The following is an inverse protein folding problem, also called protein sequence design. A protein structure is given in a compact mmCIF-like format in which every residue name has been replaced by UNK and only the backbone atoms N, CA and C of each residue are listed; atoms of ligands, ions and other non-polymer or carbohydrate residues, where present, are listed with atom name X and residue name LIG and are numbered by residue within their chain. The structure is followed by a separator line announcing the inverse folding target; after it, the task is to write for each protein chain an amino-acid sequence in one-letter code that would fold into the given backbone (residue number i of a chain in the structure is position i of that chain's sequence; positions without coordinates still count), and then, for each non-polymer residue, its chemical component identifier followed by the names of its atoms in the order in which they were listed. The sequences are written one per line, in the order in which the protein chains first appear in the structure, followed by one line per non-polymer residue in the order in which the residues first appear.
data_IF_732482148463
#
_entry.id   IF_732482148463
#
_cell.length_a   1.000
_cell.length_b   1.000
_cell.length_c   1.000
_cell.angle_alpha   90.00
_cell.angle_beta   90.00
_cell.angle_gamma   90.00
#
_symmetry.space_group_name_H-M   'P 1'
#
loop_
_entity.id
_entity.type
_entity.pdbx_description
1 polymer ?
#
# COMPACT_ATOMS: atom_id res chain seq x y z
N UNK A 1 -37.17 41.89 14.80
CA UNK A 1 -36.24 41.52 13.72
C UNK A 1 -36.57 40.28 13.20
N UNK A 2 -36.05 39.22 13.89
CA UNK A 2 -36.06 37.86 13.70
C UNK A 2 -37.58 37.23 13.30
N UNK A 3 -38.80 37.57 13.77
CA UNK A 3 -40.00 37.05 13.57
C UNK A 3 -40.17 37.67 12.20
N UNK A 4 -39.82 38.95 11.97
CA UNK A 4 -40.18 39.62 10.76
C UNK A 4 -39.83 39.40 9.39
N UNK A 5 -38.35 38.95 9.59
CA UNK A 5 -37.33 38.51 8.70
C UNK A 5 -38.39 36.59 8.53
N UNK A 6 -38.14 35.89 9.09
CA UNK A 6 -39.08 34.27 9.27
C UNK A 6 -40.37 34.74 8.21
N UNK A 7 -41.07 35.78 8.14
CA UNK A 7 -42.66 36.12 7.81
C UNK A 7 -42.05 36.74 6.36
N UNK A 8 -41.00 37.32 6.34
CA UNK A 8 -40.36 37.40 4.73
C UNK A 8 -40.05 36.26 3.89
N UNK A 9 -39.21 35.44 4.45
CA UNK A 9 -39.00 34.25 4.14
C UNK A 9 -40.12 33.32 3.08
N UNK A 10 -41.48 33.66 4.22
CA UNK A 10 -42.22 32.62 3.95
C UNK A 10 -43.27 33.30 2.88
N UNK A 11 -43.28 34.55 2.63
CA UNK A 11 -43.35 35.11 1.74
C UNK A 11 -43.07 34.99 0.36
N UNK A 12 -42.24 34.42 0.08
CA UNK A 12 -41.17 34.03 -1.00
C UNK A 12 -40.79 33.23 -1.29
N UNK A 13 -41.09 32.07 -0.71
CA UNK A 13 -41.13 30.51 -0.44
C UNK A 13 -39.94 30.09 -1.47
N UNK A 14 -40.48 30.13 -2.88
CA UNK A 14 -39.83 29.90 -4.41
C UNK A 14 -38.71 30.31 -4.44
N UNK A 15 -37.99 32.18 -4.44
CA UNK A 15 -37.16 32.62 -4.59
C UNK A 15 -36.23 31.90 -2.90
N UNK A 16 -36.63 32.12 -2.12
CA UNK A 16 -36.06 31.57 -0.49
C UNK A 16 -35.70 30.16 -1.30
N UNK A 17 -36.20 29.60 -1.19
CA UNK A 17 -35.71 27.67 -1.89
C UNK A 17 -34.41 27.78 -3.06
N UNK A 18 -35.01 28.20 -4.11
CA UNK A 18 -34.11 28.28 -5.39
C UNK A 18 -32.33 29.00 -4.53
N UNK A 19 -32.40 30.37 -4.02
CA UNK A 19 -31.13 31.12 -3.57
C UNK A 19 -30.24 29.88 -2.12
N UNK A 20 -31.57 28.97 -1.55
CA UNK A 20 -30.93 28.10 -0.77
C UNK A 20 -30.14 27.18 -1.12
N UNK A 21 -30.50 26.81 -2.21
CA UNK A 21 -30.13 25.60 -3.27
C UNK A 21 -28.88 25.72 -3.68
N UNK A 22 -28.78 27.40 -4.28
CA UNK A 22 -28.07 27.47 -4.91
C UNK A 22 -26.75 27.48 -4.15
N UNK A 23 -26.73 28.00 -3.14
CA UNK A 23 -25.64 27.84 -1.89
C UNK A 23 -25.45 26.48 -1.00
N UNK A 24 -26.72 25.75 -0.75
CA UNK A 24 -25.99 24.50 -0.85
C UNK A 24 -25.56 23.56 -1.71
N UNK A 25 -25.39 23.81 -2.76
CA UNK A 25 -24.82 23.09 -4.46
C UNK A 25 -23.39 23.75 -4.39
N UNK A 26 -23.30 24.98 -3.95
CA UNK A 26 -21.79 25.78 -3.82
C UNK A 26 -21.11 24.29 -2.83
N UNK A 27 -21.59 24.95 -1.97
CA UNK A 27 -20.98 24.39 -0.51
C UNK A 27 -20.64 22.99 -0.58
N UNK A 28 -21.82 22.25 -1.15
CA UNK A 28 -21.59 20.93 -1.07
C UNK A 28 -20.27 20.33 -2.25
N UNK A 29 -20.15 21.41 -3.20
CA UNK A 29 -19.13 20.85 -4.04
C UNK A 29 -17.54 21.08 -3.21
N UNK A 30 -18.10 22.30 -2.88
CA UNK A 30 -16.37 22.83 -1.66
C UNK A 30 -16.09 21.82 -0.83
N UNK A 31 -16.84 21.21 -0.04
CA UNK A 31 -16.75 20.32 0.99
C UNK A 31 -16.49 18.99 -0.26
N UNK A 32 -17.18 18.19 -1.01
CA UNK A 32 -16.44 17.32 -1.47
C UNK A 32 -15.25 17.15 -1.97
N UNK A 33 -14.41 18.20 -2.50
CA UNK A 33 -13.28 18.60 -2.99
C UNK A 33 -12.13 18.22 -1.41
N UNK A 34 -12.57 19.01 -0.31
CA UNK A 34 -11.64 18.66 0.55
C UNK A 34 -12.01 17.23 1.59
N UNK A 35 -13.20 16.41 1.40
CA UNK A 35 -13.25 15.00 1.84
C UNK A 35 -12.49 14.12 1.01
N UNK A 36 -12.64 14.79 -0.47
CA UNK A 36 -11.98 13.43 -1.11
C UNK A 36 -10.28 13.93 -0.84
N UNK A 37 -9.46 15.28 -0.85
CA UNK A 37 -8.61 15.61 -0.79
C UNK A 37 -8.11 14.68 0.34
N UNK A 38 -8.73 15.12 1.57
CA UNK A 38 -8.36 15.06 2.67
C UNK A 38 -8.49 12.92 2.79
N UNK A 39 -9.40 12.59 2.21
CA UNK A 39 -9.42 10.94 2.04
C UNK A 39 -8.17 10.40 1.53
N UNK A 40 -7.65 10.89 0.24
CA UNK A 40 -6.44 10.03 -0.93
C UNK A 40 -5.48 10.59 0.77
N UNK A 41 -5.01 11.57 1.01
CA UNK A 41 -4.16 11.97 2.07
C UNK A 41 -4.25 10.74 2.94
N UNK A 42 -5.07 10.92 4.00
CA UNK A 42 -5.26 9.62 5.37
C UNK A 42 -4.60 8.45 4.34
N UNK A 43 -5.39 7.99 3.46
CA UNK A 43 -5.27 6.89 2.81
C UNK A 43 -4.21 6.40 2.23
N UNK A 44 -3.17 7.46 1.82
CA UNK A 44 -1.37 7.22 1.40
C UNK A 44 -0.87 7.10 2.61
N UNK A 45 -1.25 8.25 3.96
CA UNK A 45 -0.37 8.53 4.92
C UNK A 45 -0.76 6.85 5.83
N UNK A 46 -1.78 6.14 5.64
CA UNK A 46 -1.88 5.09 6.59
C UNK A 46 -0.83 3.63 5.68
N UNK A 47 -1.70 3.78 4.38
CA UNK A 47 -0.88 2.80 3.78
C UNK A 47 0.95 3.01 3.42
N UNK A 48 1.51 4.16 3.71
CA UNK A 48 2.62 4.49 4.34
C UNK A 48 3.26 3.73 4.96
N UNK A 49 2.75 4.34 6.70
CA UNK A 49 2.34 3.34 7.71
C UNK A 49 2.48 2.15 7.99
N UNK A 50 1.56 1.91 7.82
CA UNK A 50 1.11 0.30 7.29
C UNK A 50 2.49 -0.55 6.69
N UNK A 51 3.21 -0.05 5.48
CA UNK A 51 4.17 -0.72 4.94
C UNK A 51 5.44 -0.61 5.65
N UNK A 52 5.83 0.60 6.13
CA UNK A 52 6.96 0.97 7.34
C UNK A 52 6.39 0.45 8.78
N UNK A 53 5.31 -0.30 9.30
CA UNK A 53 5.47 -0.39 10.45
C UNK A 53 6.35 -1.12 11.11
N UNK A 54 6.67 -0.70 12.30
CA UNK A 54 7.65 -2.19 13.28
C UNK A 54 9.04 -1.31 12.18
N UNK A 55 9.61 -0.61 11.18
CA UNK A 55 10.56 0.01 11.38
C UNK A 55 11.16 0.73 11.22
N UNK A 56 12.14 1.50 12.34
CA UNK A 56 12.16 3.03 12.55
C UNK A 56 13.30 3.80 11.51
N UNK A 57 14.26 2.90 10.97
CA UNK A 57 15.38 2.74 10.27
C UNK A 57 15.11 2.10 9.19
N UNK A 58 15.78 2.31 7.82
CA UNK A 58 15.75 1.74 6.49
C UNK A 58 16.87 2.11 6.14
N UNK A 59 18.24 0.97 5.86
CA UNK A 59 19.61 1.36 5.22
C UNK A 59 19.01 0.98 3.91
N UNK A 60 19.56 2.19 3.52
CA UNK A 60 19.17 2.01 1.99
C UNK A 60 20.34 2.11 0.46
N UNK A 61 21.14 1.38 -0.53
CA UNK A 61 22.11 1.69 -1.13
C UNK A 61 22.03 3.34 -1.27
N UNK A 62 22.99 4.19 -1.26
CA UNK A 62 22.98 5.48 -1.55
C UNK A 62 23.39 5.71 -3.38
N UNK A 63 22.54 5.72 -4.38
CA UNK A 63 22.58 5.69 -5.52
C UNK A 63 21.56 6.63 -6.42
N UNK A 64 21.79 7.00 -7.01
CA UNK A 64 20.24 8.33 -7.01
C UNK A 64 20.39 8.10 -8.47
N UNK A 65 20.56 7.01 -9.62
CA UNK A 65 20.41 6.62 -10.83
C UNK A 65 21.39 5.18 -10.73
N UNK A 66 20.60 4.58 -11.82
CA UNK A 66 21.10 3.17 -11.97
C UNK A 66 20.38 2.11 -11.21
N UNK A 67 21.04 0.59 -11.64
CA UNK A 67 20.51 -0.53 -10.94
C UNK A 67 21.56 -0.10 -9.35
N UNK A 68 20.79 -0.37 -8.19
CA UNK A 68 21.71 -0.54 -7.32
C UNK A 68 22.31 -1.31 -6.47
N UNK A 69 23.73 -0.87 -6.42
CA UNK A 69 24.39 -1.49 -6.13
C UNK A 69 24.08 -2.44 -4.33
N UNK A 70 23.86 -3.60 -4.74
CA UNK A 70 23.52 -4.34 -3.44
C UNK A 70 24.43 -4.37 -2.45
N UNK A 71 23.80 -3.94 -1.31
CA UNK A 71 24.45 -3.85 0.39
C UNK A 71 25.36 -5.19 0.26
N UNK A 72 26.48 -5.16 1.30
CA UNK A 72 26.77 -6.29 1.50
C UNK A 72 26.46 -7.25 3.02
N UNK A 73 26.13 -8.21 2.70
CA UNK A 73 25.18 -9.49 3.59
C UNK A 73 26.08 -8.90 5.28
N UNK A 74 27.15 -8.59 5.26
CA UNK A 74 28.08 -8.26 6.64
C UNK A 74 27.84 -6.92 7.07
N UNK A 75 26.86 -6.05 6.22
CA UNK A 75 26.47 -4.84 6.92
C UNK A 75 25.15 -4.92 8.10
N UNK A 76 24.06 -6.06 7.72
CA UNK A 76 23.58 -6.51 9.13
C UNK A 76 24.03 -6.53 10.88
N UNK A 77 25.08 -7.24 10.60
CA UNK A 77 25.78 -7.22 11.48
C UNK A 77 26.04 -6.08 12.28
N UNK A 78 27.10 -4.77 11.34
CA UNK A 78 27.03 -3.98 11.59
C UNK A 78 26.40 -2.88 12.35
N UNK A 79 25.18 -3.26 11.85
CA UNK A 79 24.27 -1.85 11.91
C UNK A 79 23.28 -2.85 13.17
N UNK A 80 23.55 -4.09 13.05
CA UNK A 80 22.87 -4.48 14.80
C UNK A 80 23.81 -4.16 16.01
N UNK A 81 25.38 -3.98 15.60
CA UNK A 81 26.31 -3.38 16.79
C UNK A 81 26.47 -2.43 17.19
N UNK A 82 25.64 -1.34 16.47
CA UNK A 82 25.05 0.17 16.54
C UNK A 82 24.38 0.42 18.02
N UNK A 83 24.51 0.95 19.20
CA UNK A 83 24.13 1.37 20.26
C UNK A 83 22.68 1.85 19.61
N UNK A 84 21.78 1.18 20.38
CA UNK A 84 20.27 1.88 20.46
C UNK A 84 19.79 1.30 19.28
N UNK A 85 20.31 0.19 18.42
CA UNK A 85 19.28 -0.83 17.73
C UNK A 85 18.79 -2.06 18.16
N UNK A 86 18.12 -1.90 18.24
CA UNK A 86 17.08 -3.39 19.07
C UNK A 86 16.96 -4.50 17.90
N UNK A 87 16.91 -4.40 16.76
CA UNK A 87 17.02 -5.66 15.56
C UNK A 87 17.50 -5.02 14.23
N UNK A 88 17.71 -5.61 13.47
CA UNK A 88 18.47 -5.40 12.48
C UNK A 88 18.26 -6.48 11.40
N UNK A 89 17.55 -6.70 10.33
CA UNK A 89 16.96 -7.39 9.47
C UNK A 89 17.29 -7.12 7.84
N UNK A 90 17.70 -8.12 7.30
CA UNK A 90 18.32 -8.22 5.79
C UNK A 90 16.86 -7.88 5.12
N UNK A 91 17.02 -6.87 4.68
CA UNK A 91 15.72 -6.50 3.07
C UNK A 91 16.48 -7.10 1.92
N UNK A 92 16.06 -8.31 0.73
CA UNK A 92 16.19 -8.47 -0.09
C UNK A 92 14.73 -8.35 -1.02
N UNK A 93 14.73 -7.43 -1.93
CA UNK A 93 14.08 -7.05 -3.18
C UNK A 93 14.63 -7.24 -4.47
N UNK A 94 13.66 -8.22 -5.08
CA UNK A 94 14.34 -8.55 -6.61
C UNK A 94 13.97 -7.03 -7.46
N UNK A 95 14.41 -7.27 -8.59
CA UNK A 95 13.97 -5.55 -9.32
C UNK A 95 12.51 -5.90 -9.97
N UNK A 96 12.17 -4.72 -10.39
CA UNK A 96 10.99 -4.47 -10.70
C UNK A 96 10.41 -5.37 -11.75
N UNK A 97 9.69 -6.23 -11.93
CA UNK A 97 9.32 -7.61 -12.93
C UNK A 97 10.28 -8.30 -13.26
N UNK A 98 11.14 -8.76 -12.21
CA UNK A 98 12.61 -9.48 -12.29
C UNK A 98 11.73 -11.62 -12.35
N UNK A 99 11.27 -10.95 -11.05
CA UNK A 99 10.68 -12.71 -10.62
C UNK A 99 8.48 -12.55 -10.88
N UNK A 100 8.48 -13.57 -11.81
CA UNK A 100 6.98 -13.94 -12.57
C UNK A 100 6.47 -15.01 -12.17
N UNK A 101 5.37 -14.78 -11.50
CA UNK A 101 4.30 -15.94 -11.19
C UNK A 101 4.22 -16.80 -12.25
N UNK A 102 4.32 -17.99 -12.87
CA UNK A 102 3.55 -18.87 -14.18
C UNK A 102 2.68 -20.00 -13.14
N UNK A 103 1.50 -19.30 -14.09
CA UNK A 103 0.09 -20.70 -13.59
C UNK A 103 0.62 -21.57 -14.19
N UNK A 104 -0.46 -22.70 -14.03
CA UNK A 104 -0.24 -24.06 -14.26
C UNK A 104 -0.41 -24.12 -16.02
N UNK A 105 -1.13 -23.30 -16.60
CA UNK A 105 -1.55 -23.19 -17.92
C UNK A 105 -0.44 -22.25 -18.70
N UNK A 106 0.73 -21.74 -17.89
CA UNK A 106 1.79 -22.45 -18.63
C UNK A 106 2.96 -20.82 -18.55
N UNK A 107 1.84 -19.63 -18.88
CA UNK A 107 2.32 -18.50 -19.35
C UNK A 107 2.34 -17.32 -18.31
N UNK A 108 3.84 -16.83 -17.93
CA UNK A 108 3.71 -15.91 -16.69
C UNK A 108 3.14 -14.91 -16.82
N UNK A 109 2.53 -14.61 -15.48
CA UNK A 109 1.46 -13.28 -14.95
C UNK A 109 1.84 -12.17 -15.47
N UNK A 110 1.41 -11.14 -16.50
CA UNK A 110 1.38 -9.90 -16.65
C UNK A 110 0.84 -8.77 -15.74
N UNK A 111 1.82 -7.46 -15.44
CA UNK A 111 0.93 -6.92 -14.72
C UNK A 111 0.39 -5.23 -15.77
N UNK A 112 -1.03 -4.38 -15.81
CA UNK A 112 -0.81 -3.76 -16.45
C UNK A 112 -0.72 -2.72 -15.47
N UNK A 113 -0.05 -1.43 -15.22
CA UNK A 113 0.11 -0.60 -13.97
C UNK A 113 1.16 -0.58 -13.28
N UNK A 114 1.37 -0.86 -11.70
CA UNK A 114 1.95 -0.79 -11.08
C UNK A 114 2.78 -2.26 -11.60
N UNK A 115 4.94 -2.26 -11.18
CA UNK A 115 5.58 -3.05 -11.10
C UNK A 115 5.04 -4.61 -10.38
N UNK A 116 5.85 -6.05 -10.67
CA UNK A 116 5.87 -7.25 -9.89
C UNK A 116 6.53 -7.02 -8.88
N UNK A 117 6.41 -7.16 -7.57
CA UNK A 117 7.33 -6.95 -6.50
C UNK A 117 7.73 -8.18 -6.41
N UNK A 118 8.88 -8.86 -6.11
CA UNK A 118 9.25 -9.81 -5.08
C UNK A 118 10.27 -9.68 -4.11
N UNK A 119 9.83 -10.27 -2.93
CA UNK A 119 10.68 -10.15 -1.71
C UNK A 119 11.57 -11.43 -0.83
N UNK A 120 12.25 -11.28 -0.63
CA UNK A 120 13.07 -12.36 -0.22
C UNK A 120 11.90 -12.70 1.73
N UNK A 121 11.37 -13.99 2.18
CA UNK A 121 10.77 -14.01 3.16
C UNK A 121 11.74 -14.26 4.01
N UNK A 122 10.61 -13.20 5.38
CA UNK A 122 11.40 -12.81 6.64
C UNK A 122 10.18 -13.63 7.74
N UNK A 123 11.00 -14.45 8.75
CA UNK A 123 10.68 -15.03 9.97
C UNK A 123 10.50 -13.75 10.69
N UNK A 124 10.87 -12.52 10.78
CA UNK A 124 10.55 -11.46 11.98
C UNK A 124 9.19 -10.57 11.52
N UNK A 125 8.16 -11.31 12.33
CA UNK A 125 6.87 -10.61 12.16
C UNK A 125 6.98 -9.11 12.30
N UNK A 126 8.07 -8.91 13.08
CA UNK A 126 7.86 -7.72 13.93
C UNK A 126 8.10 -6.67 12.95
N UNK A 127 8.84 -6.84 11.95
CA UNK A 127 9.31 -6.06 10.71
C UNK A 127 8.63 -6.52 9.19
N UNK A 128 8.24 -7.74 8.68
CA UNK A 128 7.45 -8.00 7.99
C UNK A 128 6.07 -7.30 7.44
N UNK A 129 6.49 -6.75 6.27
CA UNK A 129 5.17 -6.23 6.08
C UNK A 129 3.69 -6.66 5.73
N UNK A 130 4.62 -8.07 5.62
CA UNK A 130 3.46 -9.29 5.34
C UNK A 130 3.14 -10.62 6.16
N UNK A 131 1.49 -10.76 6.19
CA UNK A 131 1.01 -11.39 6.87
C UNK A 131 0.62 -13.11 6.35
N UNK A 132 1.08 -14.30 6.70
CA UNK A 132 0.91 -15.45 6.05
C UNK A 132 -0.84 -15.76 7.01
N UNK A 133 -1.96 -15.56 5.44
CA UNK A 133 -3.22 -16.08 5.44
C UNK A 133 -3.47 -17.30 5.61
N UNK A 134 -2.46 -17.77 4.71
CA UNK A 134 -2.60 -19.78 4.63
C UNK A 134 -1.64 -20.27 4.35
N UNK A 135 -1.46 -21.59 4.24
CA UNK A 135 -0.25 -22.15 4.34
C UNK A 135 0.65 -22.25 5.35
N UNK A 136 1.88 -22.68 4.38
CA UNK A 136 3.59 -22.60 5.83
C UNK A 136 4.59 -21.58 5.40
N UNK A 137 5.36 -20.95 5.98
CA UNK A 137 6.62 -19.66 5.28
C UNK A 137 7.20 -20.36 4.11
N UNK A 138 7.83 -20.18 3.16
CA UNK A 138 8.21 -20.67 2.29
C UNK A 138 9.76 -21.26 2.40
N UNK A 139 9.94 -22.65 2.01
CA UNK A 139 11.37 -23.05 2.21
C UNK A 139 12.01 -22.88 1.01
N UNK A 140 13.32 -23.19 0.64
CA UNK A 140 14.20 -23.38 -0.82
C UNK A 140 13.13 -24.24 -1.35
N UNK A 141 13.00 -23.53 -3.02
CA UNK A 141 12.32 -23.88 -4.22
C UNK A 141 11.16 -23.79 -3.64
N UNK A 142 10.24 -22.78 -2.60
CA UNK A 142 9.30 -22.49 -2.66
C UNK A 142 8.76 -20.87 -2.61
N UNK A 143 7.75 -20.75 -2.53
CA UNK A 143 7.31 -19.11 -2.95
C UNK A 143 6.14 -19.07 -2.06
N UNK A 144 6.09 -17.92 -1.54
CA UNK A 144 4.32 -17.39 -1.32
C UNK A 144 3.82 -16.20 -2.41
N UNK A 145 2.69 -15.79 -2.43
CA UNK A 145 2.06 -15.12 -3.28
C UNK A 145 0.50 -15.21 -2.78
N UNK A 146 0.83 -13.12 -2.98
CA UNK A 146 -0.49 -12.46 -2.60
C UNK A 146 -2.12 -13.05 -2.65
N UNK A 147 -3.13 -13.04 -1.52
CA UNK A 147 -3.96 -13.45 -1.67
C UNK A 147 -4.45 -13.24 -3.18
N UNK A 148 -4.89 -11.96 -3.67
CA UNK A 148 -5.79 -11.83 -5.11
C UNK A 148 -5.03 -12.20 -6.14
N UNK A 149 -3.81 -12.51 -5.92
CA UNK A 149 -3.36 -13.38 -7.26
C UNK A 149 -3.23 -14.31 -7.14
N UNK A 150 -3.02 -14.96 -5.83
CA UNK A 150 -3.54 -16.36 -5.99
C UNK A 150 -5.06 -17.02 -6.26
N UNK A 151 -6.23 -16.05 -5.74
CA UNK A 151 -7.19 -16.62 -6.26
C UNK A 151 -7.99 -16.40 -7.66
N UNK A 152 -7.01 -15.26 -8.38
CA UNK A 152 -7.51 -14.56 -9.70
C UNK A 152 -6.86 -15.91 -10.81
N UNK A 153 -5.38 -16.09 -10.55
CA UNK A 153 -5.36 -16.87 -11.12
C UNK A 153 -5.09 -18.57 -10.50
N UNK A 154 -5.92 -18.90 -10.12
CA UNK A 154 -6.11 -19.98 -9.59
C UNK A 154 -4.64 -21.27 -9.07
N UNK A 155 -3.91 -20.37 -8.05
CA UNK A 155 -2.75 -20.94 -7.19
C UNK A 155 -3.25 -22.01 -6.27
N UNK A 156 -2.59 -22.39 -6.23
CA UNK A 156 -3.24 -23.80 -5.17
C UNK A 156 -1.59 -24.39 -4.32
N UNK A 157 -1.86 -24.24 -3.01
CA UNK A 157 -1.14 -24.26 -2.38
C UNK A 157 -0.46 -25.69 -2.19
N UNK A 158 0.36 -26.32 -2.31
CA UNK A 158 1.00 -27.54 -2.26
C UNK A 158 1.05 -27.78 -3.69
N UNK A 159 0.86 -27.41 -4.61
CA UNK A 159 1.29 -27.17 -5.99
C UNK A 159 2.17 -27.15 -6.35
N UNK A 160 3.00 -27.62 -7.38
CA UNK A 160 4.19 -27.56 -8.70
C UNK A 160 4.12 -26.48 -9.34
N UNK A 161 5.02 -25.73 -9.78
CA UNK A 161 4.50 -24.92 -10.86
C UNK A 161 5.99 -24.64 -11.83
N UNK A 162 6.35 -25.25 -12.66
CA UNK A 162 7.42 -25.94 -13.55
C UNK A 162 7.02 -24.93 -14.60
N UNK A 163 7.86 -24.75 -15.11
CA UNK A 163 8.45 -23.86 -16.84
C UNK A 163 8.69 -24.84 -17.81
#
# INVERSE_FOLDING_TARGET
MLRLTLKNLRANKVRFALTTLGVVLAVSFVVSAFVLGDGLRSTFGDVSEDITAGVDIEVRPANDFGDPVPLSAGLVALVAAVDGVFDAVPNIEAPDDAVRPIPADGDPITTQGPPQLAFAWSDNEAVSPFSLVAGQPPEIDEFSIDLDSAATHDFVIGETYDV
#
